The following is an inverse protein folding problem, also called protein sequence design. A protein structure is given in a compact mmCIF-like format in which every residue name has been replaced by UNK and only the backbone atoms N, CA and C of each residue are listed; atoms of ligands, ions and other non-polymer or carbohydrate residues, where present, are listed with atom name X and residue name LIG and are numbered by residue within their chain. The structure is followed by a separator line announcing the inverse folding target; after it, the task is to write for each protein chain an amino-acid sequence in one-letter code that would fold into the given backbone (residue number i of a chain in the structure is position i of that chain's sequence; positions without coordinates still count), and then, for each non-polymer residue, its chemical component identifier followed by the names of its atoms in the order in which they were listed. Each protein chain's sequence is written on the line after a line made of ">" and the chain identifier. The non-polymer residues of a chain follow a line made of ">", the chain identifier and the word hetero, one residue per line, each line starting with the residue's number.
data_IF_872922731991
#
_entry.id   IF_872922731991
#
_cell.length_a   1.000
_cell.length_b   1.000
_cell.length_c   1.000
_cell.angle_alpha   90.00
_cell.angle_beta   90.00
_cell.angle_gamma   90.00
#
_symmetry.space_group_name_H-M   'P 1'
#
loop_
_entity.id
_entity.type
_entity.pdbx_description
1 polymer ?
#
# COMPACT_ATOMS: atom_id res chain seq x y z
N UNK A 1 79.11 0.50 -20.90
CA UNK A 1 78.56 2.11 -20.03
C UNK A 1 77.80 1.33 -18.84
N UNK A 2 77.35 1.96 -17.94
CA UNK A 2 76.55 1.51 -16.85
C UNK A 2 75.48 2.02 -16.68
N UNK A 3 74.30 1.92 -16.65
CA UNK A 3 73.10 2.62 -16.52
C UNK A 3 72.46 1.81 -15.40
N UNK A 4 72.39 3.19 -14.36
CA UNK A 4 71.97 3.25 -13.21
C UNK A 4 70.29 2.94 -12.87
N UNK A 5 70.04 2.49 -11.33
CA UNK A 5 68.89 2.00 -11.09
C UNK A 5 68.12 3.88 -10.57
N UNK A 6 67.15 3.76 -10.87
CA UNK A 6 66.48 4.42 -10.04
C UNK A 6 64.98 3.90 -10.51
N UNK A 7 64.23 3.10 -9.65
CA UNK A 7 63.49 3.55 -8.41
C UNK A 7 62.31 4.55 -8.45
N UNK A 8 61.28 3.79 -7.41
CA UNK A 8 60.19 4.81 -7.06
C UNK A 8 58.86 4.23 -7.85
N UNK A 9 58.06 3.13 -7.11
CA UNK A 9 56.74 3.13 -6.49
C UNK A 9 55.52 4.17 -6.90
N UNK A 10 55.10 3.46 -7.21
CA UNK A 10 53.61 4.26 -7.28
C UNK A 10 52.33 3.31 -6.72
N UNK A 11 52.25 3.63 -5.71
CA UNK A 11 51.62 3.09 -4.64
C UNK A 11 50.98 4.31 -4.16
N UNK A 12 50.02 5.00 -5.13
CA UNK A 12 48.97 6.12 -4.39
C UNK A 12 47.85 5.14 -5.63
N UNK A 13 46.36 5.21 -5.47
CA UNK A 13 45.20 4.96 -6.01
C UNK A 13 44.14 3.91 -5.71
N UNK A 14 44.45 3.18 -4.35
CA UNK A 14 43.04 2.90 -3.62
C UNK A 14 42.08 3.74 -2.61
N UNK A 15 41.61 4.72 -3.57
CA UNK A 15 40.38 5.29 -3.17
C UNK A 15 39.58 4.43 -3.49
N UNK A 16 39.31 3.61 -2.67
CA UNK A 16 38.35 2.56 -2.00
C UNK A 16 36.82 4.13 -1.55
N UNK A 17 36.72 4.10 -2.50
CA UNK A 17 35.12 4.33 -2.32
C UNK A 17 34.59 4.34 -0.93
N UNK A 18 34.37 5.15 -0.42
CA UNK A 18 33.12 5.45 1.06
C UNK A 18 32.33 4.95 -0.06
N UNK A 19 31.51 3.80 -0.50
CA UNK A 19 30.01 4.14 -0.75
C UNK A 19 29.42 4.39 0.99
N UNK A 20 28.89 6.02 0.70
CA UNK A 20 27.71 5.74 1.70
C UNK A 20 27.09 4.97 0.81
N UNK A 21 26.46 3.48 1.57
CA UNK A 21 24.81 3.48 1.53
C UNK A 21 23.80 4.38 1.69
N UNK A 22 23.44 5.81 0.72
CA UNK A 22 22.52 6.05 0.92
C UNK A 22 21.57 4.96 0.64
N UNK A 23 21.01 4.84 2.69
CA UNK A 23 19.68 4.23 2.30
C UNK A 23 18.55 4.57 1.20
N UNK A 24 18.66 3.95 0.54
CA UNK A 24 16.83 4.37 -0.80
C UNK A 24 16.29 4.86 0.02
N UNK A 25 15.79 6.18 -0.05
CA UNK A 25 14.40 6.46 0.55
C UNK A 25 13.05 5.76 0.49
N UNK A 26 12.71 5.20 0.80
CA UNK A 26 11.47 4.59 0.92
C UNK A 26 10.92 5.48 0.21
N UNK A 27 9.80 5.26 -1.10
CA UNK A 27 9.12 6.08 -1.77
C UNK A 27 8.08 6.43 -0.83
N UNK A 28 7.33 7.35 -0.79
CA UNK A 28 5.88 7.48 -0.60
C UNK A 28 4.65 6.47 -1.51
N UNK A 29 3.85 5.89 -1.43
CA UNK A 29 3.12 5.54 -0.26
C UNK A 29 4.09 4.08 0.87
N UNK A 30 5.01 3.55 0.16
CA UNK A 30 5.47 2.36 0.56
C UNK A 30 5.93 2.37 1.94
N UNK A 31 6.27 3.55 2.11
CA UNK A 31 7.18 3.80 3.44
C UNK A 31 6.21 3.80 5.35
N UNK A 32 4.94 3.58 4.07
CA UNK A 32 4.01 3.14 6.07
C UNK A 32 3.60 1.49 5.77
N UNK A 33 4.07 1.06 4.44
CA UNK A 33 3.72 -0.68 4.88
C UNK A 33 5.13 -1.13 5.37
N UNK A 34 4.96 -1.72 6.84
CA UNK A 34 5.62 -2.56 7.74
C UNK A 34 6.63 -3.08 6.27
N UNK A 35 7.89 -3.73 6.90
CA UNK A 35 9.27 -4.08 5.66
C UNK A 35 8.71 -5.58 5.72
N UNK A 36 8.25 -6.66 6.48
CA UNK A 36 7.96 -7.77 6.83
C UNK A 36 6.81 -7.90 6.09
N UNK A 37 5.91 -6.74 5.65
CA UNK A 37 4.58 -7.46 4.94
C UNK A 37 5.12 -7.65 3.35
N UNK A 38 4.83 -8.89 2.69
CA UNK A 38 5.35 -8.97 1.59
C UNK A 38 4.01 -8.59 0.22
N UNK A 39 3.97 -7.82 -0.65
CA UNK A 39 3.47 -7.34 -1.64
C UNK A 39 4.15 -7.16 -2.88
N UNK A 40 3.26 -7.47 -4.40
CA UNK A 40 3.96 -6.43 -5.34
C UNK A 40 3.87 -5.00 -5.23
N UNK A 41 4.57 -4.47 -5.94
CA UNK A 41 4.37 -2.78 -6.32
C UNK A 41 3.98 -2.68 -7.20
N UNK A 42 2.50 -1.62 -6.85
CA UNK A 42 1.69 -1.05 -7.88
C UNK A 42 1.69 0.34 -8.14
N UNK A 43 1.16 0.24 -9.47
CA UNK A 43 0.55 2.12 -9.81
C UNK A 43 0.00 2.46 -9.85
N UNK A 44 -0.46 3.94 -9.77
CA UNK A 44 -1.63 4.07 -9.91
C UNK A 44 -1.58 5.63 -10.67
N UNK A 45 -2.48 5.81 -11.00
CA UNK A 45 -2.64 7.59 -12.37
C UNK A 45 -1.91 8.21 -11.43
N UNK A 46 -1.38 9.32 -12.70
CA UNK A 46 -0.65 10.65 -11.69
C UNK A 46 -1.49 11.39 -11.42
N UNK A 47 -2.93 11.31 -11.78
CA UNK A 47 -3.86 12.24 -11.09
C UNK A 47 -4.67 11.57 -9.99
N UNK A 48 -3.70 10.74 -9.40
CA UNK A 48 -5.08 9.83 -8.17
C UNK A 48 -3.57 10.20 -6.64
N UNK A 49 -4.03 10.99 -5.64
CA UNK A 49 -3.32 10.83 -4.79
C UNK A 49 -3.65 9.84 -3.56
N UNK A 50 -2.49 9.14 -2.66
CA UNK A 50 -2.60 8.68 -1.60
C UNK A 50 -3.47 9.86 -0.65
N UNK A 51 -4.58 9.26 -0.13
CA UNK A 51 -5.00 10.53 0.83
C UNK A 51 -5.45 10.23 2.14
N UNK A 52 -5.30 8.41 2.12
CA UNK A 52 -5.31 7.52 3.35
C UNK A 52 -4.43 6.59 3.37
N UNK A 53 -3.85 6.20 4.40
CA UNK A 53 -3.37 4.50 4.86
C UNK A 53 -3.72 4.40 6.21
N UNK A 54 -4.04 3.41 5.57
CA UNK A 54 -4.85 2.12 7.21
C UNK A 54 -4.06 0.52 6.91
N UNK A 55 -4.18 0.16 8.49
CA UNK A 55 -3.63 -1.20 8.62
C UNK A 55 -4.81 -2.13 9.33
N UNK A 56 -4.81 -3.14 9.82
CA UNK A 56 -5.51 -4.16 10.44
C UNK A 56 -4.34 -5.04 11.46
N UNK A 57 -4.30 -4.69 12.68
CA UNK A 57 -3.35 -5.82 13.51
C UNK A 57 -4.35 -6.77 14.34
N UNK A 58 -3.89 -7.93 14.32
CA UNK A 58 -4.59 -8.80 15.17
C UNK A 58 -4.60 -8.49 16.24
N UNK A 59 -5.69 -8.71 17.17
CA UNK A 59 -5.41 -9.09 18.69
C UNK A 59 -4.80 -10.06 18.98
N UNK A 60 -3.69 -9.80 20.19
CA UNK A 60 -3.31 -10.91 20.94
C UNK A 60 -3.50 -11.18 22.58
N UNK A 61 -3.50 -10.38 22.93
CA UNK A 61 -4.62 -10.59 24.14
C UNK A 61 -5.49 -9.00 24.84
N UNK A 62 -6.20 -9.53 25.44
CA UNK A 62 -7.28 -9.05 26.33
C UNK A 62 -7.32 -9.45 27.74
N UNK A 63 -7.24 -8.45 29.08
CA UNK A 63 -8.05 -9.13 30.30
C UNK A 63 -9.61 -8.72 30.53
N UNK A 64 -9.77 -9.93 30.96
CA UNK A 64 -11.71 -9.73 30.82
C UNK A 64 -11.94 -8.86 32.21
N UNK A 65 -10.57 -8.60 33.26
CA UNK A 65 -11.10 -7.61 34.35
C UNK A 65 -10.82 -5.84 33.79
N UNK A 66 -9.62 -5.85 33.04
CA UNK A 66 -9.48 -4.43 32.89
C UNK A 66 -9.85 -4.14 31.37
N UNK A 67 -10.37 -3.71 31.12
CA UNK A 67 -10.96 -3.09 29.59
C UNK A 67 -9.77 -2.24 28.59
N UNK A 68 -8.90 -1.64 29.94
CA UNK A 68 -8.04 -0.71 29.21
C UNK A 68 -6.34 -1.73 28.64
N UNK A 69 -6.34 -3.13 29.49
CA UNK A 69 -5.21 -3.66 29.31
C UNK A 69 -5.47 -4.83 28.31
N UNK A 70 -5.07 -4.79 26.89
CA UNK A 70 -5.07 -5.19 25.60
C UNK A 70 -3.78 -5.47 25.16
N UNK A 71 -3.19 -6.16 24.45
CA UNK A 71 -1.68 -6.34 23.06
C UNK A 71 -2.09 -6.82 22.09
N UNK A 72 -1.66 -5.62 20.81
CA UNK A 72 -1.95 -6.17 19.66
C UNK A 72 -0.90 -6.26 18.50
N UNK A 73 -1.07 -7.46 17.66
CA UNK A 73 0.09 -7.80 16.77
C UNK A 73 1.07 -6.02 16.54
N UNK A 74 2.30 -6.50 16.21
CA UNK A 74 3.33 -5.26 15.60
C UNK A 74 3.04 -5.42 14.23
N UNK A 75 2.74 -6.54 13.57
CA UNK A 75 2.43 -6.86 12.50
C UNK A 75 1.37 -7.16 11.68
N UNK A 76 1.04 -6.11 10.92
CA UNK A 76 -0.19 -6.15 10.41
C UNK A 76 -0.68 -7.00 9.17
N UNK A 77 -2.08 -7.67 9.22
CA UNK A 77 -2.76 -8.51 8.32
C UNK A 77 -3.13 -8.18 6.78
N UNK A 78 -3.42 -6.71 6.91
CA UNK A 78 -3.64 -6.18 5.70
C UNK A 78 -2.96 -4.78 5.70
N UNK A 79 -3.34 -3.76 4.76
CA UNK A 79 -3.23 -2.61 4.77
C UNK A 79 -4.00 -1.84 3.60
N UNK A 80 -4.96 -0.94 3.73
CA UNK A 80 -5.66 0.13 2.39
C UNK A 80 -5.07 1.24 2.48
N UNK A 81 -5.30 1.40 1.40
CA UNK A 81 -4.54 2.24 0.41
C UNK A 81 -6.14 3.48 0.08
N UNK A 82 -6.48 4.64 0.13
CA UNK A 82 -7.68 5.09 -0.52
C UNK A 82 -6.59 5.96 -0.92
N UNK A 83 -7.48 6.14 -2.31
CA UNK A 83 -6.98 7.32 -3.48
C UNK A 83 -8.04 8.32 -3.66
N UNK A 84 -7.84 9.91 -3.95
CA UNK A 84 -9.08 10.33 -4.38
C UNK A 84 -8.05 11.92 -4.73
N UNK A 85 -8.54 13.36 -4.48
CA UNK A 85 -8.19 14.58 -4.62
C UNK A 85 -8.13 15.44 -3.61
N UNK A 86 -6.57 15.04 -3.34
CA UNK A 86 -5.97 15.75 -1.90
C UNK A 86 -6.90 17.47 -1.54
N UNK A 87 -7.21 17.56 -0.60
CA UNK A 87 -7.50 18.74 -0.05
C UNK A 87 -6.15 19.99 -0.16
N UNK A 88 -6.48 21.30 -0.47
CA UNK A 88 -5.42 21.82 -0.62
C UNK A 88 -4.77 22.06 1.03
N UNK A 89 -5.51 22.06 2.00
CA UNK A 89 -5.21 22.14 3.36
C UNK A 89 -5.55 20.59 3.66
N UNK A 90 -4.95 20.15 5.11
CA UNK A 90 -4.83 18.88 6.25
C UNK A 90 -5.86 19.41 7.09
N UNK A 91 -7.13 19.19 7.47
CA UNK A 91 -7.73 19.58 8.93
C UNK A 91 -7.34 18.39 9.51
N UNK A 92 -6.73 17.29 9.69
CA UNK A 92 -6.47 15.96 10.06
C UNK A 92 -4.75 16.38 10.92
N UNK A 93 -4.77 16.47 12.03
CA UNK A 93 -3.65 16.55 12.95
C UNK A 93 -3.37 15.21 12.89
N UNK A 94 -1.81 15.08 13.74
CA UNK A 94 -1.44 13.80 13.78
C UNK A 94 -1.75 13.02 15.44
N UNK A 95 -2.51 14.28 16.38
CA UNK A 95 -2.34 13.89 17.54
C UNK A 95 -4.14 13.10 17.47
N UNK A 96 -4.93 13.67 16.62
CA UNK A 96 -6.07 13.57 15.76
C UNK A 96 -6.39 11.78 15.55
N UNK A 97 -4.95 11.36 14.29
CA UNK A 97 -4.96 10.05 14.37
C UNK A 97 -4.41 9.16 15.47
N UNK A 98 -3.83 9.56 16.45
CA UNK A 98 -3.43 8.57 17.21
C UNK A 98 -4.35 8.77 18.95
N UNK A 99 -5.22 9.50 18.63
CA UNK A 99 -6.51 9.50 19.65
C UNK A 99 -7.67 8.60 19.40
N UNK A 100 -7.64 8.41 17.71
CA UNK A 100 -8.47 7.39 16.71
C UNK A 100 -8.03 6.10 16.74
N UNK A 101 -6.33 6.36 16.85
CA UNK A 101 -5.87 4.59 17.03
C UNK A 101 -6.06 4.32 18.43
N UNK A 102 -6.22 4.83 19.39
CA UNK A 102 -6.24 4.58 20.59
C UNK A 102 -7.86 4.04 21.14
N UNK A 103 -9.08 4.98 20.65
CA UNK A 103 -10.51 4.70 20.66
C UNK A 103 -10.62 3.19 19.79
N UNK A 104 -9.75 3.10 18.37
CA UNK A 104 -10.00 1.75 17.91
C UNK A 104 -9.40 0.92 19.10
N UNK A 105 -8.25 0.42 19.83
CA UNK A 105 -8.13 -0.76 20.43
C UNK A 105 -8.43 -0.54 21.73
N UNK A 106 -9.51 0.52 22.17
CA UNK A 106 -10.23 0.44 23.39
C UNK A 106 -11.22 -0.49 23.45
N UNK A 107 -11.60 -0.27 21.76
CA UNK A 107 -12.84 -0.68 20.92
C UNK A 107 -12.58 -2.19 20.81
N UNK A 108 -11.34 -2.60 20.92
CA UNK A 108 -11.29 -4.43 20.58
C UNK A 108 -11.20 -4.17 18.61
N UNK A 109 -10.94 -2.80 18.12
CA UNK A 109 -10.85 -2.80 16.79
C UNK A 109 -9.16 -3.37 16.70
N UNK A 110 -8.84 -3.73 15.98
CA UNK A 110 -7.31 -3.80 15.13
C UNK A 110 -6.95 -2.87 14.07
N UNK A 111 -7.91 -2.03 13.75
CA UNK A 111 -7.73 -0.90 12.72
C UNK A 111 -6.78 0.17 13.01
N UNK A 112 -5.80 0.57 12.34
CA UNK A 112 -4.70 1.50 12.30
C UNK A 112 -4.81 2.62 11.52
N UNK A 113 -5.06 4.02 11.22
CA UNK A 113 -5.18 4.43 10.70
C UNK A 113 -3.18 5.24 10.50
N UNK A 114 -2.21 5.03 9.87
CA UNK A 114 -1.21 5.33 9.28
C UNK A 114 -0.54 6.68 8.49
N UNK A 115 -1.56 7.10 8.30
CA UNK A 115 -1.68 8.45 7.36
C UNK A 115 -3.24 9.02 7.05
N UNK A 116 -3.18 10.24 7.13
CA UNK A 116 -4.51 10.94 6.27
C UNK A 116 -4.51 11.78 6.29
N UNK A 117 -4.96 12.34 4.84
CA UNK A 117 -4.95 13.90 4.20
C UNK A 117 -6.32 14.45 4.09
N UNK A 118 -7.34 15.45 4.70
CA UNK A 118 -8.51 15.48 3.89
C UNK A 118 -8.14 15.79 2.52
N UNK A 119 -9.94 15.08 1.79
CA UNK A 119 -9.90 15.16 0.47
C UNK A 119 -10.93 15.33 -0.16
N UNK A 120 -11.07 15.75 -1.03
CA UNK A 120 -12.63 16.79 -2.17
C UNK A 120 -13.47 15.84 -2.95
N UNK A 121 -12.56 14.09 -3.18
CA UNK A 121 -13.43 13.06 -4.22
C UNK A 121 -12.73 12.11 -3.70
N UNK A 122 -13.04 10.58 -3.37
CA UNK A 122 -13.18 9.42 -3.18
C UNK A 122 -12.78 9.13 -4.29
N UNK A 123 -11.60 8.29 -4.89
CA UNK A 123 -11.61 7.61 -6.33
C UNK A 123 -11.47 6.12 -6.14
N UNK A 124 -11.11 5.46 -5.12
CA UNK A 124 -10.71 4.39 -4.88
C UNK A 124 -9.82 3.78 -3.59
N UNK A 125 -10.20 2.41 -3.27
CA UNK A 125 -9.47 1.62 -2.23
C UNK A 125 -9.00 0.45 -2.51
N UNK A 126 -7.74 0.57 -2.14
CA UNK A 126 -7.02 -0.91 -2.61
C UNK A 126 -6.37 -0.79 -1.08
N UNK A 127 -7.00 -2.67 -1.06
CA UNK A 127 -6.87 -3.46 -0.26
C UNK A 127 -5.96 -4.52 -0.40
N UNK A 128 -4.82 -4.42 0.34
CA UNK A 128 -3.54 -5.41 0.01
C UNK A 128 -4.02 -6.78 1.33
N UNK A 129 -4.08 -7.69 1.14
CA UNK A 129 -4.03 -9.12 2.48
C UNK A 129 -3.66 -10.19 2.54
N UNK A 130 -3.26 -10.79 3.00
CA UNK A 130 -2.07 -11.84 3.50
C UNK A 130 -3.50 -13.16 3.99
N UNK A 131 -4.40 -12.32 4.19
CA UNK A 131 -5.61 -13.67 4.91
C UNK A 131 -6.79 -13.91 4.16
N UNK A 132 -6.93 -13.40 2.91
CA UNK A 132 -7.48 -13.64 1.80
C UNK A 132 -8.43 -12.27 1.34
N UNK A 133 -9.40 -12.29 0.68
CA UNK A 133 -10.24 -10.92 -0.01
C UNK A 133 -10.91 -10.41 1.15
N UNK A 134 -11.11 -9.31 1.04
CA UNK A 134 -12.21 -8.16 2.19
C UNK A 134 -13.27 -9.16 1.20
N UNK A 135 -13.67 -8.61 0.04
CA UNK A 135 -15.18 -8.87 -0.59
C UNK A 135 -14.75 -10.36 -1.65
N UNK A 136 -15.53 -11.25 -1.73
CA UNK A 136 -15.44 -12.02 -2.84
C UNK A 136 -16.43 -11.70 -3.86
N UNK A 137 -15.87 -11.31 -4.79
CA UNK A 137 -16.20 -10.92 -6.15
C UNK A 137 -17.33 -12.48 -6.53
N UNK A 138 -16.57 -13.24 -6.82
CA UNK A 138 -16.92 -14.53 -7.61
C UNK A 138 -18.14 -15.29 -6.88
N UNK A 139 -18.73 -14.48 -5.99
CA UNK A 139 -20.16 -15.17 -5.36
C UNK A 139 -21.13 -14.63 -6.07
N UNK A 140 -20.74 -13.26 -6.46
CA UNK A 140 -21.47 -12.60 -7.41
C UNK A 140 -22.44 -12.98 -8.57
N UNK A 141 -23.32 -13.59 -9.39
CA UNK A 141 -23.61 -13.69 -10.96
C UNK A 141 -23.47 -12.89 -11.42
N UNK A 142 -23.06 -11.47 -11.66
CA UNK A 142 -22.61 -10.69 -12.51
C UNK A 142 -21.04 -10.15 -12.53
N UNK A 143 -20.29 -11.01 -11.69
CA UNK A 143 -19.00 -11.09 -11.45
C UNK A 143 -18.43 -11.96 -13.29
N UNK A 144 -17.22 -11.03 -13.50
CA UNK A 144 -16.60 -11.29 -14.83
C UNK A 144 -15.00 -11.79 -14.28
N UNK A 145 -14.75 -12.78 -15.52
CA UNK A 145 -13.61 -12.91 -15.56
C UNK A 145 -12.40 -12.58 -16.27
N UNK A 146 -11.46 -11.76 -15.94
CA UNK A 146 -10.40 -10.64 -16.77
C UNK A 146 -9.11 -11.37 -16.91
N UNK A 147 -8.73 -11.24 -18.19
CA UNK A 147 -6.92 -11.73 -17.69
C UNK A 147 -6.81 -10.50 -17.97
N UNK A 148 -5.49 -9.75 -16.57
CA UNK A 148 -4.74 -8.52 -17.13
C UNK A 148 -3.42 -9.05 -17.14
N UNK A 149 -2.32 -8.86 -17.58
CA UNK A 149 -0.75 -8.66 -17.09
C UNK A 149 -0.52 -10.28 -16.69
N UNK A 150 -1.29 -11.34 -17.47
CA UNK A 150 -0.95 -12.97 -17.05
C UNK A 150 -1.53 -13.13 -15.88
N UNK A 151 -2.42 -12.19 -15.04
CA UNK A 151 -3.10 -12.69 -13.80
C UNK A 151 -4.75 -12.61 -14.38
N UNK A 152 -5.60 -14.13 -13.72
CA UNK A 152 -6.79 -13.79 -13.48
C UNK A 152 -7.01 -12.89 -12.59
N UNK A 153 -7.80 -11.68 -13.01
CA UNK A 153 -8.88 -10.89 -12.03
C UNK A 153 -9.94 -10.92 -12.31
N UNK A 154 -11.18 -11.22 -11.16
CA UNK A 154 -12.55 -10.95 -11.05
C UNK A 154 -12.90 -9.56 -10.84
N UNK A 155 -13.68 -9.58 -11.60
CA UNK A 155 -14.29 -7.97 -11.80
C UNK A 155 -15.92 -7.79 -11.79
N UNK A 156 -16.03 -6.97 -11.17
CA UNK A 156 -17.86 -6.62 -11.01
C UNK A 156 -17.91 -5.44 -11.50
N UNK A 157 -19.01 -4.61 -11.94
CA UNK A 157 -19.56 -3.67 -12.38
C UNK A 157 -20.84 -3.35 -11.51
N UNK A 158 -21.25 -2.36 -10.74
CA UNK A 158 -22.30 -1.94 -10.31
C UNK A 158 -22.69 -0.48 -10.02
N UNK A 159 -23.32 -0.12 -10.93
CA UNK A 159 -23.86 1.38 -11.06
C UNK A 159 -22.31 1.72 -12.09
N UNK A 160 -22.25 2.98 -10.81
CA UNK A 160 -21.16 3.91 -11.01
C UNK A 160 -19.57 3.73 -10.83
N UNK A 161 -19.59 1.91 -9.79
CA UNK A 161 -18.57 1.63 -9.23
C UNK A 161 -17.82 0.16 -10.05
N UNK A 162 -17.04 0.46 -9.78
CA UNK A 162 -16.27 -1.13 -10.16
C UNK A 162 -15.55 -1.73 -8.92
N UNK A 163 -15.42 -3.20 -8.77
CA UNK A 163 -14.51 -3.63 -8.21
C UNK A 163 -14.04 -4.67 -9.08
N UNK A 164 -12.35 -4.94 -8.29
CA UNK A 164 -11.27 -5.92 -8.82
C UNK A 164 -10.94 -6.72 -7.72
N UNK A 165 -10.50 -8.33 -8.28
CA UNK A 165 -10.56 -9.16 -6.95
C UNK A 165 -9.08 -9.70 -7.80
N UNK A 166 -7.79 -9.88 -7.52
CA UNK A 166 -6.95 -10.13 -8.04
C UNK A 166 -5.94 -11.11 -7.15
N UNK A 167 -4.45 -12.35 -7.33
CA UNK A 167 -3.74 -12.64 -6.18
C UNK A 167 -2.52 -12.52 -6.76
N UNK A 168 -1.14 -12.05 -5.99
CA UNK A 168 -0.03 -11.97 -6.62
C UNK A 168 0.71 -12.44 -5.79
N UNK A 169 1.93 -13.49 -5.94
CA UNK A 169 2.50 -14.11 -4.83
C UNK A 169 1.86 -14.64 -3.54
N UNK A 170 0.41 -14.83 -3.56
CA UNK A 170 0.07 -15.37 -2.70
C UNK A 170 -0.92 -14.37 -1.76
N UNK A 171 -0.50 -13.29 -2.14
CA UNK A 171 -1.46 -11.60 -1.61
C UNK A 171 -2.69 -11.45 -1.85
N UNK A 172 -3.70 -11.06 -1.66
CA UNK A 172 -5.12 -10.97 -2.21
C UNK A 172 -4.93 -9.31 -2.14
N UNK A 173 -5.94 -9.04 -3.37
CA UNK A 173 -5.68 -7.64 -3.73
C UNK A 173 -7.20 -6.96 -4.31
N UNK A 174 -8.01 -5.93 -2.98
CA UNK A 174 -9.06 -5.74 -3.58
C UNK A 174 -8.72 -4.25 -3.85
N UNK A 175 -9.63 -4.14 -4.85
CA UNK A 175 -9.44 -3.00 -5.49
C UNK A 175 -10.87 -2.11 -5.37
N UNK A 176 -11.14 -1.14 -5.04
CA UNK A 176 -13.27 -1.19 -5.39
C UNK A 176 -12.78 0.50 -6.13
N UNK A 177 -13.09 1.20 -6.71
CA UNK A 177 -12.93 2.48 -7.38
C UNK A 177 -14.45 3.26 -7.37
N UNK A 178 -14.91 4.13 -7.02
CA UNK A 178 -15.76 5.17 -6.85
C UNK A 178 -16.29 5.59 -8.01
N UNK A 179 -17.31 5.92 -7.84
CA UNK A 179 -18.39 7.12 -9.22
C UNK A 179 -17.15 8.16 -9.05
N UNK A 180 -16.86 8.36 -8.25
CA UNK A 180 -15.82 9.89 -8.41
C UNK A 180 -14.72 9.78 -9.07
N UNK A 181 -14.41 8.63 -9.44
CA UNK A 181 -13.29 8.25 -10.10
C UNK A 181 -13.49 8.62 -11.65
N UNK A 182 -15.07 8.84 -12.10
CA UNK A 182 -15.03 8.73 -13.70
C UNK A 182 -14.81 7.68 -14.39
N UNK A 183 -14.65 6.60 -13.61
CA UNK A 183 -14.13 5.14 -14.99
C UNK A 183 -15.66 5.02 -15.35
N UNK A 184 -15.92 5.26 -16.25
CA UNK A 184 -17.61 5.34 -17.55
C UNK A 184 -17.66 3.91 -17.76
N UNK A 185 -16.65 3.31 -18.09
CA UNK A 185 -16.25 2.49 -19.17
C UNK A 185 -15.46 0.54 -19.14
N UNK A 186 -15.83 -0.24 -19.33
CA UNK A 186 -15.07 -1.79 -18.87
C UNK A 186 -13.45 -1.17 -19.65
N UNK A 187 -13.36 -0.26 -20.80
CA UNK A 187 -12.18 -0.04 -21.61
C UNK A 187 -11.20 1.04 -20.01
N UNK A 188 -11.74 1.52 -19.68
CA UNK A 188 -11.14 2.43 -18.72
C UNK A 188 -10.96 1.85 -17.70
N UNK A 189 -11.88 0.77 -17.15
CA UNK A 189 -11.46 0.27 -15.90
C UNK A 189 -10.11 -0.80 -16.05
N UNK A 190 -9.92 -1.51 -17.35
CA UNK A 190 -9.24 -2.50 -17.84
C UNK A 190 -8.04 -1.47 -17.97
N UNK A 191 -7.87 -0.39 -18.77
CA UNK A 191 -6.42 -0.06 -18.69
C UNK A 191 -6.05 0.68 -17.12
N UNK A 192 -6.62 1.28 -16.32
CA UNK A 192 -6.64 1.32 -14.70
C UNK A 192 -6.26 -0.52 -13.99
N UNK A 193 -6.51 -1.04 -14.38
CA UNK A 193 -6.02 -2.47 -14.26
C UNK A 193 -4.53 -2.65 -15.07
N UNK A 194 -4.39 -2.76 -15.58
CA UNK A 194 -2.90 -2.85 -16.65
C UNK A 194 -2.01 -1.71 -16.06
N UNK A 195 -2.61 -0.45 -15.70
CA UNK A 195 -1.42 0.52 -14.83
C UNK A 195 -0.87 -0.18 -13.73
N UNK A 196 -1.91 -0.72 -12.53
CA UNK A 196 -1.93 -0.33 -11.44
C UNK A 196 -0.89 -2.48 -11.40
N UNK A 197 -1.22 -3.50 -11.93
CA UNK A 197 -1.08 -4.61 -12.08
C UNK A 197 0.05 -4.64 -12.71
N UNK A 198 0.71 -3.72 -13.85
CA UNK A 198 1.89 -4.13 -14.70
C UNK A 198 3.23 -3.55 -13.98
N UNK A 199 2.81 -3.67 -12.64
CA UNK A 199 4.31 -3.31 -12.34
C UNK A 199 5.12 -4.47 -12.09
#
# INVERSE_FOLDING_TARGET
>A
MKIWHVFTIVLVLLVGCSQNEETAEVEFPYSYIHETFSYDQFYYPDSWEVVAISSSVPLIYRDGNDPDAFEYSNTPTNYRLTFGEEAPENEVVEEALEEFNVQQARGGSGLRQLYYHSYFAHYADLTISQNGFHTLLMEYDAAMEWEVENRTVIVLQEGNEWAANWTSGGVYYDLIVRGEALIESEEQFRGLLEQIIGA
#
